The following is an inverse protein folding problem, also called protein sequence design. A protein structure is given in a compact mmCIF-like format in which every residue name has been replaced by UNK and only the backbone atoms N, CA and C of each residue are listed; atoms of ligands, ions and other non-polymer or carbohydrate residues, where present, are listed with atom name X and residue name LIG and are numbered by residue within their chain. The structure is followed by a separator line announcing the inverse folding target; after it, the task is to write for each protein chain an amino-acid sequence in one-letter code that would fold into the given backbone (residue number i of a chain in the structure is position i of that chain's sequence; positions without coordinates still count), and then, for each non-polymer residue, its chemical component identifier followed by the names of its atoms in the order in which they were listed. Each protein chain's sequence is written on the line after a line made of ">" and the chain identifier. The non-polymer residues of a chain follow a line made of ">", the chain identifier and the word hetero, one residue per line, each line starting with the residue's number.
data_IF_391649354999
#
_entry.id   IF_391649354999
#
_cell.length_a   1.000
_cell.length_b   1.000
_cell.length_c   1.000
_cell.angle_alpha   90.00
_cell.angle_beta   90.00
_cell.angle_gamma   90.00
#
_symmetry.space_group_name_H-M   'P 1'
#
loop_
_entity.id
_entity.type
_entity.pdbx_description
1 polymer ?
#
# COMPACT_ATOMS: atom_id res chain seq x y z
N UNK A 1 -17.85 10.98 62.61
CA UNK A 1 -17.13 9.73 61.60
C UNK A 1 -17.20 10.39 60.55
N UNK A 2 -18.17 11.77 60.04
CA UNK A 2 -18.17 11.99 58.47
C UNK A 2 -17.06 12.68 58.26
N UNK A 3 -15.83 13.51 58.59
CA UNK A 3 -14.64 13.75 58.60
C UNK A 3 -13.99 12.58 58.07
N UNK A 4 -13.53 11.89 58.80
CA UNK A 4 -13.06 10.10 58.93
C UNK A 4 -13.26 9.41 57.44
N UNK A 5 -14.68 8.65 57.37
CA UNK A 5 -15.25 8.49 55.92
C UNK A 5 -14.70 9.85 54.52
N UNK A 6 -14.53 10.64 54.94
CA UNK A 6 -14.55 11.63 53.49
C UNK A 6 -12.89 12.21 53.11
N UNK A 7 -12.18 11.59 54.29
CA UNK A 7 -10.75 11.40 54.22
C UNK A 7 -10.03 10.02 53.55
N UNK A 8 -11.31 8.59 54.30
CA UNK A 8 -10.98 7.17 52.92
C UNK A 8 -11.28 7.64 51.63
N UNK A 9 -12.40 8.28 51.72
CA UNK A 9 -13.32 8.00 50.13
C UNK A 9 -12.15 9.20 49.51
N UNK A 10 -11.55 9.91 49.85
CA UNK A 10 -11.01 11.26 49.13
C UNK A 10 -9.11 10.00 48.33
N UNK A 11 -8.63 9.85 49.96
CA UNK A 11 -7.57 8.65 49.12
C UNK A 11 -7.81 7.33 48.26
N UNK A 12 -9.28 6.72 48.36
CA UNK A 12 -9.46 5.81 47.73
C UNK A 12 -9.43 6.45 46.30
N UNK A 13 -9.94 7.60 46.04
CA UNK A 13 -10.13 8.33 44.81
C UNK A 13 -8.69 8.56 44.13
N UNK A 14 -7.99 9.21 45.39
CA UNK A 14 -6.37 9.49 44.74
C UNK A 14 -5.54 8.17 44.13
N UNK A 15 -5.95 7.15 45.38
CA UNK A 15 -5.36 6.25 44.45
C UNK A 15 -5.75 5.16 42.51
N UNK A 16 -7.39 5.51 42.94
CA UNK A 16 -7.98 4.90 41.58
C UNK A 16 -7.26 5.92 40.27
N UNK A 17 -6.64 7.23 40.98
CA UNK A 17 -6.79 8.36 40.07
C UNK A 17 -5.01 7.71 39.24
N UNK A 18 -4.37 7.67 40.58
CA UNK A 18 -2.93 7.09 40.51
C UNK A 18 -2.85 5.59 39.13
N UNK A 19 -4.06 5.20 40.06
CA UNK A 19 -3.94 3.35 39.36
C UNK A 19 -4.37 4.32 37.78
N UNK A 20 -5.30 4.87 37.26
CA UNK A 20 -5.43 5.21 35.84
C UNK A 20 -4.31 6.02 35.58
N UNK A 21 -3.40 6.87 36.21
CA UNK A 21 -2.37 7.75 35.39
C UNK A 21 -1.02 6.77 35.02
N UNK A 22 -0.96 5.22 35.90
CA UNK A 22 0.12 4.57 35.61
C UNK A 22 -0.63 3.35 34.63
N UNK A 23 -1.23 2.99 34.75
CA UNK A 23 -2.35 1.80 33.82
C UNK A 23 -3.18 2.11 32.36
N UNK A 24 -3.39 2.96 32.53
CA UNK A 24 -4.38 3.54 31.34
C UNK A 24 -3.41 3.06 30.16
N UNK A 25 -4.26 2.57 29.22
CA UNK A 25 -3.49 2.30 27.82
C UNK A 25 -3.27 3.72 27.56
N UNK A 26 -1.71 3.20 26.65
CA UNK A 26 -1.19 4.37 25.86
C UNK A 26 -2.22 4.04 24.55
N UNK A 27 -2.10 5.51 24.11
CA UNK A 27 -2.78 5.47 22.74
C UNK A 27 -1.73 4.97 21.73
N UNK A 28 -2.23 4.16 20.63
CA UNK A 28 -1.59 3.40 20.01
C UNK A 28 -1.45 3.77 18.37
N UNK A 29 -0.76 3.51 17.51
CA UNK A 29 -1.22 3.63 16.08
C UNK A 29 -1.53 2.11 16.20
N UNK A 30 -2.78 2.09 15.27
CA UNK A 30 -3.18 0.84 14.67
C UNK A 30 -2.07 0.36 13.47
N UNK A 31 -1.29 -0.95 13.55
CA UNK A 31 -0.49 -1.25 12.32
C UNK A 31 -1.28 -2.26 11.18
N UNK A 32 -1.45 -1.93 9.94
CA UNK A 32 -2.36 -2.07 9.01
C UNK A 32 -1.26 -3.61 8.46
N UNK A 33 -1.96 -4.77 8.95
CA UNK A 33 -0.89 -5.41 8.41
C UNK A 33 -1.72 -5.83 6.75
N UNK A 34 -0.80 -6.51 6.42
CA UNK A 34 -1.11 -6.79 4.60
C UNK A 34 -2.25 -7.74 4.36
N UNK A 35 -3.60 -7.71 4.38
CA UNK A 35 -4.47 -8.93 4.90
C UNK A 35 -3.95 -10.49 3.59
N UNK A 36 -3.97 -10.34 2.76
CA UNK A 36 -3.22 -11.45 2.16
C UNK A 36 -2.24 -12.01 1.94
N UNK A 37 -1.31 -11.43 3.50
CA UNK A 37 -0.04 -12.57 3.48
C UNK A 37 -0.02 -13.46 4.61
N UNK A 38 -1.32 -13.55 5.73
CA UNK A 38 -1.32 -14.41 6.80
C UNK A 38 -2.70 -15.32 6.90
N UNK A 39 -3.26 -14.88 5.88
CA UNK A 39 -5.18 -15.81 5.69
C UNK A 39 -4.91 -17.34 6.40
N UNK A 40 -5.08 -17.91 7.25
CA UNK A 40 -5.03 -19.20 7.53
C UNK A 40 -5.69 -20.07 6.75
N UNK A 41 -4.56 -21.20 5.58
CA UNK A 41 -4.91 -22.48 4.91
C UNK A 41 -6.64 -22.86 5.82
N UNK A 42 -7.60 -22.20 6.31
CA UNK A 42 -8.85 -23.14 6.35
C UNK A 42 -9.58 -23.53 5.58
N UNK A 43 -8.96 -23.78 4.13
CA UNK A 43 -10.08 -24.27 3.57
C UNK A 43 -9.42 -26.22 3.05
N UNK A 44 -10.40 -26.81 3.45
CA UNK A 44 -10.68 -28.28 2.84
C UNK A 44 -10.68 -28.19 1.45
N UNK A 45 -9.42 -28.77 1.13
CA UNK A 45 -9.86 -29.42 -0.89
C UNK A 45 -11.03 -29.38 -0.94
N UNK A 46 -12.17 -28.70 -1.43
CA UNK A 46 -13.28 -28.82 -2.21
C UNK A 46 -12.20 -29.24 -3.36
N UNK A 47 -12.38 -30.47 -4.30
CA UNK A 47 -12.30 -30.49 -5.42
C UNK A 47 -13.07 -29.30 -6.57
N UNK A 48 -12.12 -28.64 -6.24
CA UNK A 48 -12.51 -27.56 -7.44
C UNK A 48 -12.50 -27.85 -8.59
N UNK A 49 -13.93 -28.30 -9.33
CA UNK A 49 -13.95 -28.32 -10.82
C UNK A 49 -13.44 -27.36 -11.50
N UNK A 50 -12.88 -27.13 -12.55
CA UNK A 50 -12.68 -25.93 -13.42
C UNK A 50 -13.89 -25.40 -13.56
N UNK A 51 -14.40 -24.33 -13.11
CA UNK A 51 -15.65 -23.80 -14.14
C UNK A 51 -15.00 -23.17 -15.29
N UNK A 52 -15.19 -23.69 -16.60
CA UNK A 52 -14.74 -23.46 -17.46
C UNK A 52 -15.12 -21.72 -18.18
N UNK A 53 -15.85 -20.93 -17.11
CA UNK A 53 -15.79 -19.67 -17.62
C UNK A 53 -14.30 -18.80 -17.17
N UNK A 54 -13.48 -19.02 -18.04
CA UNK A 54 -12.60 -17.99 -18.48
C UNK A 54 -13.75 -16.47 -18.84
N UNK A 55 -14.25 -15.96 -18.17
CA UNK A 55 -14.89 -14.70 -19.21
C UNK A 55 -14.15 -13.84 -19.75
N UNK A 56 -14.05 -13.73 -20.09
CA UNK A 56 -11.85 -12.65 -20.85
C UNK A 56 -12.91 -11.73 -21.45
N UNK A 57 -11.93 -10.52 -20.81
CA UNK A 57 -12.30 -9.10 -21.32
C UNK A 57 -11.26 -9.07 -22.74
N UNK A 58 -11.83 -8.25 -23.60
CA UNK A 58 -11.16 -7.80 -24.85
C UNK A 58 -10.23 -6.98 -24.42
N UNK A 59 -8.75 -7.39 -24.97
CA UNK A 59 -7.73 -6.40 -24.12
C UNK A 59 -7.99 -5.07 -25.48
N UNK A 60 -6.99 -3.94 -24.06
CA UNK A 60 -7.39 -2.68 -24.36
C UNK A 60 -6.61 -2.48 -25.46
N UNK A 61 -7.46 -1.43 -26.44
CA UNK A 61 -6.50 -1.04 -27.85
C UNK A 61 -6.08 0.47 -27.63
N UNK A 62 -6.35 1.01 -26.19
CA UNK A 62 -5.48 1.96 -26.13
C UNK A 62 -4.97 2.03 -24.52
N UNK A 63 -4.23 2.87 -24.42
CA UNK A 63 -3.72 3.36 -22.75
C UNK A 63 -2.83 2.29 -22.54
N UNK A 64 -2.45 2.51 -20.91
CA UNK A 64 -0.83 1.96 -20.48
C UNK A 64 -0.94 0.69 -20.48
N UNK A 65 -2.66 -0.20 -20.69
CA UNK A 65 -2.47 -1.65 -21.16
C UNK A 65 -1.68 -2.65 -22.00
N UNK A 66 -1.94 -1.45 -23.12
CA UNK A 66 -1.06 -1.14 -24.69
C UNK A 66 0.29 -1.20 -24.45
N UNK A 67 1.22 -1.50 -23.29
CA UNK A 67 2.47 -1.23 -23.22
C UNK A 67 2.98 -2.23 -22.39
N UNK A 68 2.21 -3.15 -21.91
CA UNK A 68 2.54 -4.45 -21.43
C UNK A 68 3.21 -5.42 -22.23
N UNK A 69 4.34 -6.01 -22.02
CA UNK A 69 5.08 -6.90 -23.28
C UNK A 69 5.91 -6.21 -24.59
N UNK A 70 5.68 -5.06 -24.03
CA UNK A 70 6.32 -3.58 -25.25
C UNK A 70 8.00 -3.93 -24.69
N UNK A 71 9.02 -3.15 -25.61
CA UNK A 71 10.18 -3.09 -25.31
C UNK A 71 10.18 -1.42 -24.63
N UNK A 72 10.83 -1.38 -23.36
CA UNK A 72 10.99 0.10 -22.75
C UNK A 72 11.54 1.38 -23.70
N UNK A 73 12.04 1.19 -24.58
CA UNK A 73 12.58 2.15 -25.94
C UNK A 73 11.75 3.15 -26.13
N UNK A 74 10.17 2.33 -26.31
CA UNK A 74 9.15 3.13 -26.54
C UNK A 74 8.42 4.29 -25.64
N UNK A 75 8.55 3.64 -24.57
CA UNK A 75 8.30 4.76 -23.67
C UNK A 75 9.46 5.95 -23.62
N UNK A 76 10.85 5.42 -23.73
CA UNK A 76 12.04 6.25 -23.40
C UNK A 76 11.61 7.64 -24.53
N UNK A 77 11.41 7.06 -25.87
CA UNK A 77 10.95 7.50 -26.93
C UNK A 77 10.20 8.73 -27.06
N UNK A 78 9.10 8.17 -26.11
CA UNK A 78 7.73 9.44 -26.54
C UNK A 78 7.50 9.74 -25.24
N UNK A 79 8.33 9.77 -24.20
CA UNK A 79 8.34 10.78 -22.63
C UNK A 79 9.64 11.18 -22.11
N UNK A 80 10.67 10.84 -22.90
CA UNK A 80 11.62 11.11 -22.90
C UNK A 80 12.23 10.13 -21.40
N UNK A 81 13.29 10.52 -20.91
CA UNK A 81 14.48 9.89 -19.47
C UNK A 81 12.97 10.06 -18.60
N UNK A 82 13.19 8.64 -17.74
CA UNK A 82 12.33 8.32 -16.62
C UNK A 82 12.95 9.40 -15.44
N UNK A 83 12.42 9.89 -14.52
CA UNK A 83 12.28 11.13 -12.98
C UNK A 83 13.03 10.16 -12.31
N UNK A 84 12.83 8.49 -12.00
CA UNK A 84 13.49 7.89 -11.46
C UNK A 84 13.95 6.37 -12.39
N UNK A 85 14.96 6.10 -11.57
CA UNK A 85 15.12 4.13 -11.96
C UNK A 85 15.41 3.81 -10.91
N UNK A 86 15.33 2.52 -10.73
CA UNK A 86 15.88 1.23 -9.28
C UNK A 86 15.78 0.14 -9.84
N UNK A 87 16.46 -0.92 -8.78
CA UNK A 87 16.37 -1.97 -8.55
C UNK A 87 15.52 -2.35 -8.17
N UNK A 88 14.68 -3.61 -8.10
CA UNK A 88 13.85 -3.77 -7.78
C UNK A 88 14.06 -5.57 -7.56
N UNK A 89 13.40 -6.01 -6.19
CA UNK A 89 13.89 -7.80 -5.60
C UNK A 89 13.31 -8.53 -7.10
N UNK A 90 13.82 -9.89 -7.49
CA UNK A 90 13.14 -10.64 -8.66
C UNK A 90 14.09 -10.34 -9.86
N UNK A 91 15.18 -9.16 -10.23
CA UNK A 91 15.48 -8.91 -11.40
C UNK A 91 15.01 -7.70 -11.89
N UNK A 92 13.64 -7.24 -11.08
CA UNK A 92 12.79 -6.26 -12.08
C UNK A 92 13.91 -4.83 -11.52
N UNK A 93 13.18 -3.80 -12.53
CA UNK A 93 13.95 -2.62 -12.20
C UNK A 93 12.14 -1.77 -12.33
N UNK A 94 12.35 -0.74 -11.55
CA UNK A 94 11.07 0.57 -11.71
C UNK A 94 11.69 1.50 -12.22
N UNK A 95 10.85 2.38 -13.34
CA UNK A 95 10.93 3.53 -14.06
C UNK A 95 9.87 4.76 -13.69
N UNK A 96 9.94 5.67 -13.30
CA UNK A 96 8.78 6.03 -12.35
C UNK A 96 9.01 7.48 -13.35
N UNK A 97 7.80 8.11 -14.17
CA UNK A 97 7.52 9.11 -15.01
C UNK A 97 6.49 10.15 -14.34
N UNK A 98 6.91 10.88 -14.23
CA UNK A 98 6.10 12.24 -13.50
C UNK A 98 6.39 13.51 -14.49
N UNK A 99 4.71 13.22 -15.16
CA UNK A 99 4.20 14.82 -16.00
C UNK A 99 3.14 15.56 -15.47
N UNK A 100 2.60 16.41 -15.81
CA UNK A 100 1.66 17.23 -15.84
C UNK A 100 0.30 16.77 -15.72
N UNK A 101 -0.18 16.63 -14.36
CA UNK A 101 -1.45 15.40 -14.32
C UNK A 101 -1.68 14.17 -14.55
N UNK A 102 0.18 13.28 -14.71
CA UNK A 102 0.51 11.68 -14.77
C UNK A 102 1.26 11.24 -13.87
N UNK A 103 1.32 10.49 -13.42
CA UNK A 103 2.03 9.62 -12.25
C UNK A 103 2.36 7.77 -13.23
N UNK A 104 3.22 7.84 -13.45
CA UNK A 104 3.39 6.21 -13.94
C UNK A 104 4.73 5.54 -13.05
N UNK A 105 4.61 4.31 -12.39
CA UNK A 105 5.53 2.98 -12.47
C UNK A 105 5.48 2.30 -13.28
N UNK A 106 6.31 2.15 -14.15
CA UNK A 106 6.38 1.27 -15.19
C UNK A 106 7.71 0.34 -14.23
N UNK A 107 7.52 -0.75 -14.53
CA UNK A 107 7.87 -2.05 -13.62
C UNK A 107 8.59 -3.25 -15.24
N UNK A 108 9.89 -3.59 -15.24
CA UNK A 108 10.48 -3.47 -16.22
C UNK A 108 11.52 -4.73 -15.99
N UNK A 109 11.74 -5.99 -16.74
CA UNK A 109 12.25 -6.85 -16.85
C UNK A 109 13.00 -7.52 -17.86
N UNK A 110 14.32 -7.62 -18.29
CA UNK A 110 14.93 -7.65 -19.84
C UNK A 110 14.21 -6.57 -21.07
N UNK A 111 14.37 -5.39 -20.31
CA UNK A 111 13.65 -4.14 -21.34
C UNK A 111 12.54 -4.54 -21.56
N UNK A 112 11.24 -5.67 -21.21
CA UNK A 112 10.24 -5.96 -21.69
C UNK A 112 9.69 -5.02 -20.48
N UNK A 113 8.19 -4.23 -21.09
CA UNK A 113 7.54 -3.60 -19.61
C UNK A 113 7.09 -4.78 -18.98
N UNK A 114 6.71 -4.88 -17.78
CA UNK A 114 6.28 -6.13 -17.03
C UNK A 114 4.63 -5.61 -16.30
N UNK A 115 4.53 -4.56 -16.08
CA UNK A 115 3.54 -3.57 -15.04
C UNK A 115 4.00 -2.06 -15.33
N UNK A 116 2.92 -1.49 -15.28
CA UNK A 116 2.64 -0.25 -15.42
C UNK A 116 1.40 0.32 -14.35
N UNK A 117 1.47 0.75 -13.55
CA UNK A 117 0.42 1.65 -12.12
C UNK A 117 0.40 3.00 -13.13
N UNK A 118 -0.29 3.57 -12.94
CA UNK A 118 -0.83 4.88 -13.57
C UNK A 118 -2.10 5.07 -12.82
N UNK A 119 -1.54 6.81 -12.47
CA UNK A 119 -2.60 7.97 -11.78
C UNK A 119 -2.71 9.15 -11.68
N UNK A 120 -3.34 9.88 -11.43
CA UNK A 120 -3.72 11.46 -11.63
C UNK A 120 -5.12 11.56 -12.80
N UNK A 121 -4.87 13.10 -13.27
CA UNK A 121 -6.27 12.99 -13.82
C UNK A 121 -6.25 13.00 -15.47
N UNK A 122 -4.82 12.81 -16.07
CA UNK A 122 -4.23 13.27 -17.50
C UNK A 122 -4.67 11.44 -18.11
N UNK A 123 -4.21 10.39 -17.14
CA UNK A 123 -3.64 9.06 -17.40
C UNK A 123 -4.70 8.66 -18.74
N UNK A 124 -4.33 7.99 -19.44
CA UNK A 124 -4.91 6.93 -20.39
C UNK A 124 -5.16 5.48 -19.66
N UNK A 125 -5.82 5.54 -18.90
CA UNK A 125 -6.48 3.73 -18.31
C UNK A 125 -7.39 2.86 -19.23
N UNK A 126 -8.14 2.94 -20.29
CA UNK A 126 -8.80 2.56 -20.93
C UNK A 126 -8.44 0.94 -20.37
N UNK A 127 -9.90 0.13 -20.62
CA UNK A 127 -11.24 0.65 -20.78
C UNK A 127 -12.34 1.21 -19.34
N UNK A 128 -11.32 1.70 -18.23
CA UNK A 128 -11.53 2.49 -17.28
C UNK A 128 -10.91 3.79 -17.33
N UNK A 129 -11.91 4.97 -16.29
CA UNK A 129 -10.89 5.87 -16.34
C UNK A 129 -10.94 6.65 -14.97
N UNK A 130 -9.54 7.56 -14.22
CA UNK A 130 -9.63 7.95 -12.72
C UNK A 130 -10.43 8.53 -12.76
N UNK A 131 -11.03 8.65 -11.40
CA UNK A 131 -12.21 9.75 -10.83
C UNK A 131 -13.49 8.97 -10.96
N UNK A 132 -13.73 7.91 -12.05
CA UNK A 132 -15.19 7.57 -12.25
C UNK A 132 -15.82 7.18 -11.13
N UNK A 133 -16.80 6.17 -11.33
CA UNK A 133 -17.56 5.84 -10.31
C UNK A 133 -16.95 4.24 -10.85
N UNK A 134 -16.37 3.58 -9.64
CA UNK A 134 -15.83 2.04 -8.96
C UNK A 134 -16.85 0.62 -9.55
N UNK A 135 -18.47 0.98 -9.32
CA UNK A 135 -18.98 0.07 -9.72
C UNK A 135 -19.24 0.23 -11.47
N UNK A 136 -19.05 1.34 -12.37
CA UNK A 136 -18.98 0.69 -13.35
C UNK A 136 -18.17 -0.80 -14.01
N UNK A 137 -16.95 -1.37 -13.41
CA UNK A 137 -16.25 -2.14 -13.45
C UNK A 137 -17.13 -3.48 -13.28
N UNK A 138 -18.23 -3.31 -12.72
CA UNK A 138 -18.97 -5.00 -12.11
C UNK A 138 -19.87 -4.90 -12.88
N UNK A 139 -20.27 -3.17 -13.90
CA UNK A 139 -21.34 -3.57 -15.03
C UNK A 139 -20.71 -3.98 -16.26
N UNK A 140 -19.52 -3.24 -16.38
CA UNK A 140 -18.89 -3.43 -18.06
C UNK A 140 -17.70 -4.40 -18.34
N UNK A 141 -17.18 -5.35 -16.93
CA UNK A 141 -16.19 -6.33 -16.90
C UNK A 141 -16.13 -7.55 -16.15
N UNK A 142 -15.57 -8.31 -17.04
CA UNK A 142 -15.76 -9.84 -16.06
C UNK A 142 -14.72 -9.97 -15.64
N UNK A 143 -15.38 -10.57 -13.75
CA UNK A 143 -14.45 -10.45 -13.39
C UNK A 143 -14.22 -11.72 -12.46
N UNK A 144 -13.27 -12.87 -13.05
CA UNK A 144 -13.22 -13.90 -12.06
C UNK A 144 -12.80 -13.92 -10.85
N UNK A 145 -13.84 -14.22 -9.25
CA UNK A 145 -13.31 -14.01 -8.19
C UNK A 145 -11.77 -15.45 -7.66
N UNK A 146 -11.22 -16.28 -8.40
CA UNK A 146 -10.59 -17.14 -8.32
C UNK A 146 -9.89 -17.56 -9.72
N UNK A 147 -8.86 -16.72 -9.87
CA UNK A 147 -8.36 -16.98 -11.47
C UNK A 147 -6.86 -17.72 -11.09
N UNK A 148 -7.09 -18.60 -11.78
CA UNK A 148 -5.96 -19.23 -11.78
C UNK A 148 -4.29 -18.80 -12.92
N UNK A 149 -3.44 -18.58 -12.50
CA UNK A 149 -2.13 -18.74 -13.06
C UNK A 149 -1.49 -19.27 -13.41
N UNK A 150 -0.97 -19.25 -14.79
CA UNK A 150 0.69 -20.02 -14.76
C UNK A 150 2.04 -19.44 -15.11
N UNK A 151 2.86 -19.52 -14.10
CA UNK A 151 4.06 -18.79 -14.82
C UNK A 151 5.55 -19.76 -14.35
N UNK A 152 6.24 -20.15 -15.39
CA UNK A 152 7.04 -21.07 -15.31
C UNK A 152 7.20 -22.17 -14.75
N UNK A 153 5.58 -22.77 -15.14
CA UNK A 153 5.61 -24.48 -15.12
C UNK A 153 4.36 -24.38 -14.04
N UNK A 154 4.78 -23.39 -12.97
CA UNK A 154 3.97 -23.54 -11.71
C UNK A 154 2.49 -22.97 -11.54
N UNK A 155 1.74 -23.42 -10.88
CA UNK A 155 0.52 -22.87 -11.02
C UNK A 155 0.09 -21.97 -9.57
N UNK A 156 -0.57 -21.08 -9.78
CA UNK A 156 -0.69 -19.88 -8.63
C UNK A 156 -2.28 -19.49 -8.63
N UNK A 157 -2.95 -20.41 -7.63
CA UNK A 157 -4.41 -19.99 -7.57
C UNK A 157 -4.53 -18.77 -6.68
N UNK A 158 -5.15 -17.70 -7.10
CA UNK A 158 -5.44 -16.39 -6.54
C UNK A 158 -7.28 -16.94 -6.03
N UNK A 159 -7.32 -16.37 -4.37
CA UNK A 159 -8.18 -15.90 -3.96
C UNK A 159 -8.40 -14.25 -3.61
N UNK A 160 -9.59 -13.95 -4.52
CA UNK A 160 -9.57 -12.43 -3.75
C UNK A 160 -10.92 -12.54 -3.31
N UNK A 161 -10.70 -11.96 -1.58
CA UNK A 161 -11.59 -11.33 -0.67
C UNK A 161 -12.56 -10.48 -1.23
N UNK A 162 -13.96 -10.51 -0.37
CA UNK A 162 -14.99 -9.44 -0.71
C UNK A 162 -14.34 -8.16 -0.95
N UNK A 163 -13.34 -7.35 0.06
CA UNK A 163 -12.05 -6.28 0.04
C UNK A 163 -11.63 -6.26 -1.22
N UNK A 164 -10.62 -7.12 -1.39
CA UNK A 164 -10.00 -7.35 -2.86
C UNK A 164 -10.79 -6.79 -3.97
N UNK A 165 -12.19 -7.31 -4.03
CA UNK A 165 -13.12 -7.34 -5.38
C UNK A 165 -13.53 -6.25 -5.41
N UNK A 166 -13.71 -5.44 -4.30
CA UNK A 166 -14.55 -4.12 -4.29
C UNK A 166 -13.48 -2.82 -4.25
N UNK A 167 -12.00 -3.30 -3.77
CA UNK A 167 -11.14 -2.68 -3.49
C UNK A 167 -10.05 -2.06 -4.38
N UNK A 168 -9.63 -3.33 -5.04
CA UNK A 168 -8.18 -4.08 -5.44
C UNK A 168 -8.61 -4.96 -6.54
N UNK A 169 -9.45 -4.95 -7.68
CA UNK A 169 -10.39 -6.11 -8.64
C UNK A 169 -9.28 -6.07 -8.99
N UNK A 170 -9.34 -6.68 -9.61
CA UNK A 170 -8.12 -7.99 -10.48
C UNK A 170 -9.07 -8.66 -11.88
N UNK A 171 -8.88 -7.83 -12.92
CA UNK A 171 -9.22 -8.12 -14.20
C UNK A 171 -8.63 -8.52 -14.86
N UNK A 172 -8.72 -9.82 -15.98
CA UNK A 172 -8.55 -10.51 -16.91
C UNK A 172 -8.94 -10.05 -18.18
N UNK A 173 -7.60 -9.49 -19.40
CA UNK A 173 -7.67 -8.61 -20.33
C UNK A 173 -6.49 -9.22 -21.33
N UNK A 174 -7.59 -10.15 -22.05
CA UNK A 174 -6.68 -11.34 -22.70
C UNK A 174 -5.28 -12.22 -22.05
N UNK A 175 -4.26 -12.18 -22.07
CA UNK A 175 -3.04 -12.95 -21.54
C UNK A 175 -2.33 -12.04 -20.12
N UNK A 176 -2.70 -10.71 -20.16
CA UNK A 176 -2.70 -9.99 -19.15
C UNK A 176 -4.08 -9.49 -18.15
N UNK A 177 -3.37 -8.62 -17.19
CA UNK A 177 -4.28 -8.21 -15.83
C UNK A 177 -4.13 -6.79 -15.71
N UNK A 178 -5.24 -6.40 -15.01
CA UNK A 178 -5.60 -5.12 -14.48
C UNK A 178 -5.88 -4.98 -12.91
N UNK A 179 -5.18 -4.57 -11.87
CA UNK A 179 -5.41 -4.35 -10.81
C UNK A 179 -6.24 -2.97 -10.65
N UNK A 180 -7.61 -2.85 -10.54
CA UNK A 180 -8.32 -1.40 -10.56
C UNK A 180 -8.05 -0.90 -9.23
N UNK A 181 -8.18 -0.16 -8.60
CA UNK A 181 -7.37 0.28 -7.23
C UNK A 181 -8.84 1.42 -6.87
N UNK A 182 -9.94 1.02 -5.87
CA UNK A 182 -11.22 1.94 -5.84
C UNK A 182 -10.65 2.25 -4.36
N UNK A 183 -11.19 4.12 -4.35
CA UNK A 183 -11.37 4.51 -2.54
C UNK A 183 -13.11 4.31 -2.34
N UNK A 184 -13.50 2.91 -1.61
CA UNK A 184 -14.58 2.53 -1.08
C UNK A 184 -16.03 3.65 -1.02
N UNK A 185 -14.81 4.77 0.19
CA UNK A 185 -16.09 5.44 0.24
C UNK A 185 -16.08 6.60 -0.60
N UNK A 186 -15.93 6.65 -1.20
CA UNK A 186 -16.02 7.59 -2.68
C UNK A 186 -16.57 6.77 -3.83
N UNK A 187 -16.54 5.78 -3.54
CA UNK A 187 -16.65 5.02 -4.79
C UNK A 187 -16.10 5.04 -6.05
N UNK A 188 -14.64 5.79 -6.29
CA UNK A 188 -14.11 6.11 -7.43
C UNK A 188 -12.87 5.18 -7.49
N UNK A 189 -12.44 5.36 -9.13
CA UNK A 189 -10.80 4.54 -9.56
C UNK A 189 -10.31 5.33 -8.76
N UNK A 190 -9.45 5.34 -7.97
CA UNK A 190 -8.14 6.26 -7.62
C UNK A 190 -6.64 6.00 -8.75
N UNK A 191 -6.35 4.55 -9.03
CA UNK A 191 -5.70 4.16 -9.62
C UNK A 191 -5.29 2.89 -10.68
N UNK A 192 -4.73 2.54 -11.90
CA UNK A 192 -4.94 1.29 -12.24
C UNK A 192 -3.36 0.63 -12.09
N UNK A 193 -3.22 -0.43 -12.39
CA UNK A 193 -2.02 -1.61 -12.52
C UNK A 193 -2.78 -2.11 -13.50
N UNK A 194 -1.76 -2.06 -14.69
CA UNK A 194 -1.78 -3.10 -16.01
C UNK A 194 -0.48 -3.96 -15.70
N UNK A 195 -0.59 -5.29 -15.68
CA UNK A 195 0.65 -6.16 -15.18
C UNK A 195 0.69 -7.48 -15.96
N UNK A 196 2.00 -8.15 -16.87
CA UNK A 196 1.79 -9.52 -16.81
C UNK A 196 1.75 -10.60 -15.98
N UNK A 197 1.04 -12.03 -16.09
CA UNK A 197 1.57 -13.00 -14.50
C UNK A 197 2.57 -13.08 -14.05
N UNK A 198 4.22 -12.54 -14.62
CA UNK A 198 5.48 -12.50 -14.17
C UNK A 198 5.05 -11.88 -12.89
N UNK A 199 4.90 -10.30 -13.63
CA UNK A 199 4.96 -9.30 -12.27
C UNK A 199 3.95 -8.87 -11.27
N UNK A 200 2.16 -9.92 -11.58
CA UNK A 200 1.11 -10.24 -10.20
C UNK A 200 2.26 -11.56 -9.31
N UNK A 201 2.71 -12.66 -9.74
CA UNK A 201 3.25 -13.21 -8.96
C UNK A 201 4.45 -12.72 -8.16
N UNK A 202 5.09 -11.92 -8.91
CA UNK A 202 6.12 -11.15 -8.22
C UNK A 202 5.64 -10.34 -6.83
N UNK A 203 4.71 -9.10 -7.56
CA UNK A 203 3.98 -8.42 -6.35
C UNK A 203 3.49 -8.97 -5.25
N UNK A 204 2.88 -10.11 -5.63
CA UNK A 204 1.46 -11.07 -4.42
C UNK A 204 1.18 -10.14 -3.86
N UNK A 205 0.16 -9.54 -4.72
CA UNK A 205 -0.81 -8.40 -4.02
C UNK A 205 -2.36 -9.41 -2.95
N UNK A 206 -2.29 -10.40 -3.57
CA UNK A 206 -3.31 -11.50 -3.64
C UNK A 206 -2.95 -12.22 -2.21
N UNK A 207 -3.65 -13.07 -2.22
CA UNK A 207 -3.83 -14.39 -1.89
C UNK A 207 -3.49 -15.60 -2.51
N UNK A 208 -2.88 -16.42 -2.20
CA UNK A 208 -2.41 -17.36 -2.99
C UNK A 208 -2.70 -18.92 -2.41
N UNK A 209 -3.38 -19.81 -2.91
CA UNK A 209 -3.63 -21.19 -2.36
C UNK A 209 -2.47 -21.53 -3.69
N UNK A 210 -0.98 -21.64 -2.81
CA UNK A 210 0.01 -22.27 -3.28
C UNK A 210 -0.04 -24.33 -3.50
N UNK A 211 -0.14 -24.38 -4.88
CA UNK A 211 0.19 -25.95 -4.81
C UNK A 211 1.38 -26.22 -3.99
N UNK A 212 1.48 -26.69 -2.74
CA UNK A 212 2.03 -27.39 -1.42
C UNK A 212 3.85 -27.50 -2.34
N UNK A 213 4.37 -26.40 -2.14
CA UNK A 213 5.57 -26.94 -1.03
C UNK A 213 6.57 -25.63 -0.33
N UNK A 214 6.14 -26.18 0.39
CA UNK A 214 6.78 -24.94 1.58
C UNK A 214 8.32 -24.81 1.82
N UNK A 215 9.14 -25.64 1.19
CA UNK A 215 10.36 -25.67 0.76
C UNK A 215 11.39 -24.41 0.48
N UNK A 216 10.10 -23.24 -0.31
CA UNK A 216 10.76 -21.60 -1.00
C UNK A 216 10.51 -20.56 0.10
N UNK A 217 10.03 -21.12 1.94
CA UNK A 217 9.85 -20.33 2.53
C UNK A 217 11.65 -20.60 3.21
N UNK A 218 12.55 -21.01 3.16
CA UNK A 218 13.33 -21.43 3.86
C UNK A 218 14.75 -20.74 2.93
N UNK A 219 14.68 -20.78 1.66
CA UNK A 219 15.51 -20.56 1.04
C UNK A 219 16.05 -18.79 0.53
N UNK A 220 16.66 -18.40 1.51
CA UNK A 220 17.60 -16.96 1.49
C UNK A 220 16.93 -15.80 1.33
N UNK A 221 17.49 -14.92 2.10
CA UNK A 221 17.46 -13.67 1.62
C UNK A 221 18.00 -13.31 0.19
N UNK A 222 16.76 -13.19 -0.39
CA UNK A 222 17.25 -12.32 -2.19
C UNK A 222 17.45 -11.38 -1.51
N UNK A 223 18.45 -10.78 -0.76
CA UNK A 223 18.80 -9.21 -0.12
C UNK A 223 17.88 -8.47 -1.16
N UNK A 224 16.95 -7.41 -0.36
CA UNK A 224 16.54 -6.52 -0.93
C UNK A 224 17.62 -5.34 -2.06
N UNK A 225 17.45 -4.88 -3.05
CA UNK A 225 18.38 -4.09 -3.13
C UNK A 225 19.17 -2.91 -2.67
N UNK A 226 19.98 -2.62 -2.40
CA UNK A 226 19.86 -1.83 -1.52
C UNK A 226 19.14 -0.28 -2.09
N UNK A 227 19.08 -0.49 -3.15
CA UNK A 227 18.21 1.05 -3.65
C UNK A 227 16.68 0.81 -3.18
N UNK A 228 16.39 -0.26 -2.97
CA UNK A 228 15.08 -0.48 -2.92
C UNK A 228 13.96 0.16 -1.67
N UNK A 229 14.69 0.21 -0.78
CA UNK A 229 14.09 0.38 0.48
C UNK A 229 13.77 2.10 0.46
N UNK A 230 14.82 3.01 0.16
CA UNK A 230 14.88 4.23 -0.30
C UNK A 230 14.09 4.91 -1.39
N UNK A 231 13.84 3.99 -2.04
CA UNK A 231 13.25 4.29 -3.38
C UNK A 231 11.74 4.29 -3.04
N UNK A 232 10.99 2.92 -2.41
CA UNK A 232 10.22 2.88 -1.98
C UNK A 232 9.63 3.89 -1.34
N UNK A 233 10.28 4.54 -0.24
CA UNK A 233 9.83 5.39 0.34
C UNK A 233 9.67 6.81 -0.06
N UNK A 234 10.44 7.60 -1.52
CA UNK A 234 9.99 8.11 -2.58
C UNK A 234 8.81 7.92 -3.07
N UNK A 235 8.66 6.61 -3.59
CA UNK A 235 7.20 6.43 -4.20
C UNK A 235 6.02 6.85 -3.26
N UNK A 236 6.46 6.20 -1.83
CA UNK A 236 5.21 6.53 -0.67
C UNK A 236 4.98 7.62 -0.35
N UNK A 237 6.02 8.69 -0.55
CA UNK A 237 5.51 10.17 -0.51
C UNK A 237 5.01 10.76 -2.15
N UNK A 238 5.03 10.03 -2.84
CA UNK A 238 4.22 10.63 -4.10
C UNK A 238 3.52 10.13 -5.19
N UNK A 239 3.04 8.82 -3.98
CA UNK A 239 1.55 8.41 -4.68
C UNK A 239 1.15 8.65 -3.60
N UNK A 240 1.17 9.29 -2.34
CA UNK A 240 0.26 10.06 -1.29
C UNK A 240 0.24 11.16 -1.65
N UNK A 241 1.06 11.75 -1.96
CA UNK A 241 0.49 12.93 -2.93
C UNK A 241 0.08 12.85 -3.98
N UNK A 242 -0.53 11.98 -5.12
CA UNK A 242 -0.97 12.04 -6.02
C UNK A 242 -2.85 11.61 -5.29
N UNK A 243 -2.61 10.87 -4.50
CA UNK A 243 -4.25 10.33 -3.73
C UNK A 243 -4.93 11.84 -3.52
N UNK A 244 -3.94 12.41 -2.67
CA UNK A 244 -4.32 14.15 -2.34
C UNK A 244 -4.90 14.78 -3.20
N UNK A 245 -3.95 15.42 -4.32
CA UNK A 245 -4.15 15.94 -5.60
C UNK A 245 -5.51 15.46 -5.81
N UNK A 246 -5.89 14.11 -6.60
CA UNK A 246 -7.27 13.57 -6.95
C UNK A 246 -8.51 13.67 -5.94
N UNK A 247 -8.19 14.10 -4.81
CA UNK A 247 -8.91 14.67 -3.75
C UNK A 247 -9.47 16.30 -3.83
N UNK A 248 -8.14 17.16 -4.66
CA UNK A 248 -8.32 18.49 -4.27
C UNK A 248 -7.66 18.97 -3.11
N UNK A 249 -7.20 18.13 -2.26
CA UNK A 249 -5.80 18.46 -1.37
C UNK A 249 -4.61 19.20 -1.49
N UNK A 250 -4.10 19.94 -0.93
CA UNK A 250 -2.76 20.59 -1.18
C UNK A 250 -1.83 19.04 -0.75
N UNK A 251 -0.47 18.94 -1.65
CA UNK A 251 -0.02 17.79 -1.74
C UNK A 251 1.14 18.64 -0.53
N UNK A 252 1.49 17.30 0.44
CA UNK A 252 2.41 16.91 1.72
C UNK A 252 4.35 17.66 1.01
N UNK A 253 4.54 18.66 1.78
CA UNK A 253 5.79 18.84 2.29
C UNK A 253 6.71 17.77 2.33
N UNK A 254 8.50 16.74 1.91
CA UNK A 254 8.63 16.23 2.52
C UNK A 254 9.72 16.69 3.49
N UNK A 255 9.58 16.66 4.97
CA UNK A 255 10.91 16.99 5.65
C UNK A 255 11.92 15.97 6.23
N UNK A 256 13.06 16.24 5.82
CA UNK A 256 13.89 15.41 6.57
C UNK A 256 14.25 15.31 7.51
N UNK A 257 13.67 16.24 8.74
CA UNK A 257 14.07 15.76 10.20
C UNK A 257 12.76 15.23 10.61
N UNK A 258 11.63 15.00 9.90
CA UNK A 258 10.39 14.51 10.53
C UNK A 258 10.42 12.96 9.72
N UNK A 259 11.68 12.71 8.61
CA UNK A 259 12.06 11.68 8.02
C UNK A 259 12.75 10.39 9.14
N UNK A 260 13.90 11.22 9.70
CA UNK A 260 14.89 10.72 10.52
C UNK A 260 14.36 10.00 11.99
N UNK A 261 12.82 11.23 12.43
CA UNK A 261 12.13 11.08 13.66
C UNK A 261 11.13 9.38 13.29
N UNK A 262 10.75 9.47 11.78
CA UNK A 262 10.09 7.84 11.57
C UNK A 262 11.22 6.30 11.65
N UNK A 263 12.50 6.93 10.92
CA UNK A 263 13.41 5.58 10.92
C UNK A 263 13.79 5.50 12.61
N UNK A 264 14.44 6.75 13.75
CA UNK A 264 14.28 6.30 14.84
C UNK A 264 13.11 5.17 15.57
N UNK A 265 12.19 5.74 15.29
CA UNK A 265 10.89 5.56 15.91
C UNK A 265 10.25 4.01 15.51
N UNK A 266 10.58 3.90 14.12
CA UNK A 266 10.52 2.77 13.20
C UNK A 266 11.73 1.58 14.22
N UNK A 267 13.08 1.85 14.01
CA UNK A 267 13.80 1.03 15.26
C UNK A 267 13.74 0.80 16.38
N UNK A 268 13.36 1.89 16.96
CA UNK A 268 12.93 1.47 18.59
C UNK A 268 12.01 0.38 18.45
N UNK A 269 10.84 0.68 17.68
CA UNK A 269 9.54 -0.49 17.79
C UNK A 269 9.90 -1.95 17.45
N UNK A 270 10.82 -2.19 16.46
CA UNK A 270 11.17 -3.55 16.44
C UNK A 270 12.22 -3.86 16.76
N UNK A 271 13.00 -3.25 17.25
CA UNK A 271 13.67 -3.76 18.57
C UNK A 271 12.90 -4.83 19.81
N UNK A 272 11.84 -4.13 19.66
CA UNK A 272 10.86 -5.36 21.12
C UNK A 272 10.57 -6.20 20.82
N UNK A 273 10.72 -6.78 19.35
CA UNK A 273 9.83 -7.85 19.18
C UNK A 273 8.57 -8.14 18.90
N UNK A 274 8.00 -6.73 19.58
CA UNK A 274 6.33 -6.58 18.70
C UNK A 274 6.45 -4.66 18.57
N UNK A 275 6.32 -4.86 17.09
CA UNK A 275 6.67 -3.76 16.81
C UNK A 275 5.28 -3.05 17.35
N UNK A 276 5.42 -2.03 18.20
CA UNK A 276 4.32 -1.07 19.00
C UNK A 276 4.46 0.38 18.43
N UNK A 277 3.99 0.77 18.34
CA UNK A 277 3.73 2.58 17.93
C UNK A 277 2.74 3.22 18.76
N UNK A 278 3.22 3.97 19.75
CA UNK A 278 2.46 4.92 20.27
C UNK A 278 2.76 6.93 19.94
N UNK A 279 1.42 7.59 20.48
CA UNK A 279 1.50 8.84 20.46
C UNK A 279 2.15 9.44 20.97
N UNK A 280 2.74 9.17 21.95
CA UNK A 280 3.30 9.83 23.48
C UNK A 280 4.69 9.79 23.06
N UNK A 281 5.20 7.99 22.07
CA UNK A 281 6.97 8.23 21.79
C UNK A 281 6.72 8.94 20.23
N UNK A 282 5.73 9.22 19.73
CA UNK A 282 5.94 10.32 18.03
C UNK A 282 6.27 11.69 18.97
N UNK A 283 5.19 12.04 19.87
CA UNK A 283 5.19 13.17 20.32
C UNK A 283 6.66 13.69 21.49
N UNK A 284 7.32 12.82 22.05
CA UNK A 284 8.04 12.57 22.31
C UNK A 284 9.34 13.46 21.57
N UNK A 285 9.50 12.32 20.50
CA UNK A 285 10.82 12.41 19.65
C UNK A 285 10.44 13.46 18.81
N UNK A 286 9.68 14.39 18.41
CA UNK A 286 9.03 15.44 17.86
C UNK A 286 10.05 16.94 18.33
N UNK A 287 9.03 16.24 19.56
CA UNK A 287 9.78 17.49 21.25
C UNK A 287 11.05 17.91 21.08
N UNK A 288 11.69 16.26 21.22
CA UNK A 288 12.86 16.58 21.39
C UNK A 288 14.02 17.02 20.22
N UNK A 289 13.61 16.79 19.30
CA UNK A 289 14.38 17.52 17.79
C UNK A 289 13.49 18.57 17.48
N UNK A 290 13.33 19.82 18.23
CA UNK A 290 12.58 20.63 18.09
C UNK A 290 11.64 21.05 16.94
N UNK A 291 10.59 20.02 16.58
CA UNK A 291 9.67 19.63 15.68
C UNK A 291 8.79 20.92 16.00
N UNK A 292 8.26 22.28 15.79
CA UNK A 292 6.86 22.99 15.91
C UNK A 292 5.74 22.27 15.38
N UNK A 293 4.83 21.87 16.04
CA UNK A 293 3.41 21.81 15.05
C UNK A 293 2.31 21.94 16.08
N UNK A 294 0.97 21.89 15.52
CA UNK A 294 -0.03 21.90 16.09
C UNK A 294 -1.10 20.61 16.14
N UNK A 295 -0.54 19.46 15.77
CA UNK A 295 -0.95 17.99 15.49
C UNK A 295 -0.20 17.05 14.63
N UNK A 296 -0.02 16.25 14.90
CA UNK A 296 0.57 14.87 13.95
C UNK A 296 -0.17 13.63 14.28
N UNK A 297 0.60 12.81 13.26
CA UNK A 297 -0.45 11.35 13.42
C UNK A 297 0.65 10.91 12.51
N UNK A 298 0.60 9.52 12.05
CA UNK A 298 1.40 8.22 11.78
C UNK A 298 0.41 7.27 11.25
N UNK A 299 0.91 6.97 10.02
CA UNK A 299 0.68 5.75 9.56
C UNK A 299 1.30 4.50 9.58
N UNK A 300 1.36 3.35 9.82
CA UNK A 300 2.26 1.99 9.64
C UNK A 300 1.51 1.08 9.26
N UNK A 301 2.23 0.32 8.16
CA UNK A 301 1.77 -0.62 7.23
C UNK A 301 3.01 -1.70 7.07
N UNK A 302 2.61 -3.04 7.60
CA UNK A 302 3.77 -4.06 7.39
C UNK A 302 3.37 -5.05 6.31
N UNK A 303 4.35 -5.35 6.15
CA UNK A 303 3.95 -6.76 5.06
C UNK A 303 3.54 -6.76 3.73
N UNK A 304 3.78 -5.69 3.23
CA UNK A 304 3.30 -5.08 2.02
C UNK A 304 4.55 -4.78 0.78
N UNK A 305 4.75 -5.90 0.05
CA UNK A 305 5.77 -5.59 -1.15
C UNK A 305 5.68 -4.44 -1.85
N UNK A 306 4.68 -3.70 -1.87
CA UNK A 306 4.66 -2.28 -3.29
C UNK A 306 3.73 -1.60 -2.51
N UNK A 307 4.45 -0.10 -3.06
CA UNK A 307 3.39 0.91 -2.34
C UNK A 307 1.79 1.23 -2.71
N UNK A 308 1.68 0.80 -4.16
CA UNK A 308 0.45 1.19 -4.60
C UNK A 308 -0.52 0.14 -3.97
N UNK A 309 -0.25 -1.04 -3.45
CA UNK A 309 -1.30 -1.83 -2.72
C UNK A 309 -1.51 -1.40 -1.27
N UNK A 310 0.35 -0.50 -0.31
CA UNK A 310 -0.12 -0.15 0.88
C UNK A 310 -1.19 0.87 0.75
N UNK A 311 -0.85 1.73 -0.11
CA UNK A 311 -1.92 3.13 -0.35
C UNK A 311 -3.06 2.38 -0.20
N UNK A 312 -3.29 1.67 -1.30
CA UNK A 312 -5.18 1.25 -1.19
C UNK A 312 -5.12 0.71 0.15
N UNK A 313 -4.46 -0.34 0.85
CA UNK A 313 -5.11 -0.59 2.18
C UNK A 313 -5.08 0.33 3.20
N UNK A 314 -3.89 1.38 3.01
CA UNK A 314 -4.32 2.87 3.80
C UNK A 314 -5.66 3.21 3.55
N UNK A 315 -5.84 3.74 2.01
CA UNK A 315 -7.12 4.68 1.64
C UNK A 315 -8.50 3.88 1.70
N UNK A 316 -8.59 2.83 2.54
CA UNK A 316 -9.96 2.14 2.55
C UNK A 316 -9.74 1.18 4.25
N UNK A 317 -8.70 2.07 4.46
CA UNK A 317 -9.08 1.84 6.81
C UNK A 317 -9.20 3.25 6.78
N UNK A 318 -10.38 3.64 7.56
CA UNK A 318 -10.91 5.10 8.10
C UNK A 318 -9.77 5.59 8.84
N UNK A 319 -8.90 4.86 9.81
CA UNK A 319 -8.27 5.59 10.47
C UNK A 319 -7.13 6.22 9.86
N UNK A 320 -6.38 5.26 8.44
CA UNK A 320 -5.19 5.56 8.03
C UNK A 320 -5.83 6.43 7.26
N UNK A 321 -6.65 6.29 6.11
CA UNK A 321 -7.53 7.18 5.19
C UNK A 321 -7.51 8.77 5.61
N UNK A 322 -7.74 8.81 6.97
CA UNK A 322 -8.26 10.30 7.61
C UNK A 322 -7.19 10.87 7.27
N UNK A 323 -6.14 10.04 7.94
CA UNK A 323 -4.67 10.82 8.00
C UNK A 323 -4.01 11.25 7.11
N UNK A 324 -4.29 10.41 6.08
CA UNK A 324 -3.78 10.60 4.26
C UNK A 324 -4.33 11.94 3.79
N UNK A 325 -5.70 11.98 3.89
CA UNK A 325 -6.51 12.87 3.38
C UNK A 325 -6.51 14.33 4.24
N UNK A 326 -6.31 14.42 5.51
CA UNK A 326 -6.42 15.34 6.50
C UNK A 326 -5.59 16.83 6.19
N UNK A 327 -6.92 17.98 5.56
CA UNK A 327 -6.49 18.95 5.09
C UNK A 327 -5.68 19.94 5.58
N UNK A 328 -5.33 19.59 7.15
CA UNK A 328 -4.58 20.28 8.06
C UNK A 328 -3.35 20.06 8.22
N UNK A 329 -2.80 18.60 7.59
CA UNK A 329 -1.00 18.58 7.25
C UNK A 329 -0.73 19.26 6.65
N UNK A 330 0.41 19.47 6.81
CA UNK A 330 1.49 20.57 5.55
C UNK A 330 2.58 19.87 5.01
N UNK A 331 2.73 19.13 6.15
CA UNK A 331 4.46 18.13 6.06
C UNK A 331 3.97 16.09 6.43
N UNK A 332 4.89 15.90 5.75
CA UNK A 332 5.19 14.59 5.71
C UNK A 332 6.42 14.07 6.07
N UNK A 333 6.74 12.49 6.76
CA UNK A 333 8.20 12.67 6.72
C UNK A 333 7.87 10.66 7.24
N UNK A 334 8.98 9.59 6.51
CA UNK A 334 8.59 7.98 6.96
C UNK A 334 9.85 7.59 6.82
N UNK A 335 9.95 6.71 6.57
CA UNK A 335 11.12 5.19 6.48
C UNK A 335 9.96 3.92 5.94
N UNK A 336 10.90 3.19 5.33
CA UNK A 336 10.68 1.78 4.92
C UNK A 336 11.82 0.84 5.09
N UNK A 337 11.78 0.06 6.23
CA UNK A 337 12.42 -0.85 6.51
C UNK A 337 12.42 -2.09 7.07
N UNK A 338 12.89 -3.25 7.22
CA UNK A 338 12.42 -4.34 8.03
C UNK A 338 11.52 -5.09 7.42
N UNK A 339 10.49 -4.10 6.85
CA UNK A 339 9.18 -5.43 6.18
C UNK A 339 7.89 -4.17 6.37
N UNK A 340 8.34 -2.68 7.13
CA UNK A 340 7.29 -1.72 7.63
C UNK A 340 7.64 -0.61 6.29
N UNK A 341 6.56 0.13 6.78
CA UNK A 341 6.64 1.53 5.65
C UNK A 341 5.41 2.32 7.40
N UNK A 342 6.53 3.37 7.35
CA UNK A 342 6.00 4.25 7.81
C UNK A 342 5.89 5.89 7.81
N UNK A 343 4.52 6.71 7.92
CA UNK A 343 4.56 7.62 7.07
C UNK A 343 3.62 8.50 8.56
N UNK A 344 4.83 10.02 9.30
CA UNK A 344 4.05 10.54 9.87
C UNK A 344 3.72 12.03 9.28
N UNK A 345 2.77 12.36 9.98
CA UNK A 345 2.29 13.67 9.04
C UNK A 345 2.20 14.69 10.33
N UNK A 346 2.49 16.04 9.46
CA UNK A 346 2.59 16.66 10.59
C UNK A 346 1.53 18.38 9.85
N UNK A 347 1.52 19.01 11.11
CA UNK A 347 0.59 20.13 10.94
C UNK A 347 1.35 21.37 11.69
N UNK A 348 1.85 22.19 10.87
CA UNK A 348 2.79 23.13 11.54
C UNK A 348 2.29 24.19 12.20
#
# INVERSE_FOLDING_TARGET
>A
MGKMILKIVGVMVFIVVIAYLFYSPRLKFDVLENPNKHAKHNVERKNVTPSNQDAENKPPKSGIGTWIGEKLDKLTDKFGQADRVYAYKNGFKNYVFKKHHQYYIVTVKNDIIKSVYATGKDVNVQPVKIMENGSHIFENLSINPEPSIKVNHKRYDIELSDDDMKTQALVKFGKNYAQIYIDQRSNKIMAVRFLDSEALVNFKPYQTVAASNEEELKNKHDALPYEQNANQLMTLYETTNEMRKLKGLEPLKIDNQIGHIASFNLYEAVRGGHAEFTEDALTEQLNDQNITFTSTSQNVGSDFNDVPTLINSWLNSDIHRSRILNAKYTDMGGDVNNGYYTLIFVEK
#
